data_IF_603005244574
#
_entry.id   IF_603005244574
#
_cell.length_a   1.000
_cell.length_b   1.000
_cell.length_c   1.000
_cell.angle_alpha   90.00
_cell.angle_beta   90.00
_cell.angle_gamma   90.00
#
_symmetry.space_group_name_H-M   'P 1'
#
loop_
_entity.id
_entity.type
_entity.pdbx_description
1 polymer ?
#
# COMPACT_ATOMS: atom_id res chain seq x y z
N UNK A 1 13.04 -23.08 2.26
CA UNK A 1 12.92 -21.73 3.82
C UNK A 1 12.42 -20.48 2.81
N UNK A 2 10.48 -20.95 2.18
CA UNK A 2 10.24 -19.90 1.00
C UNK A 2 9.51 -18.64 2.19
N UNK A 3 10.89 -17.35 1.57
CA UNK A 3 10.41 -16.14 2.91
C UNK A 3 8.98 -15.54 2.33
N UNK A 4 8.49 -15.40 3.91
CA UNK A 4 6.91 -15.18 3.81
C UNK A 4 7.03 -13.97 3.48
N UNK A 5 6.68 -13.41 2.29
CA UNK A 5 6.28 -11.54 1.87
C UNK A 5 5.88 -11.21 3.05
N UNK A 6 6.56 -10.19 4.18
CA UNK A 6 6.05 -9.31 4.89
C UNK A 6 5.08 -8.28 3.95
N UNK A 7 4.19 -8.33 4.24
CA UNK A 7 2.65 -7.48 3.60
C UNK A 7 2.97 -6.19 4.21
N UNK A 8 3.95 -5.64 3.95
CA UNK A 8 4.04 -3.82 4.54
C UNK A 8 2.30 -3.40 4.58
N UNK A 9 1.40 -4.01 4.84
CA UNK A 9 0.57 -3.57 5.51
C UNK A 9 0.87 -2.52 6.71
N UNK A 10 0.67 -1.40 6.48
CA UNK A 10 0.90 0.05 7.37
C UNK A 10 0.29 -0.57 8.87
N UNK A 11 1.04 -0.61 9.39
CA UNK A 11 0.55 -1.25 10.91
C UNK A 11 1.53 -1.72 12.11
N UNK A 12 2.79 -1.37 11.76
CA UNK A 12 3.90 -1.21 12.50
C UNK A 12 4.65 0.02 12.55
N UNK A 13 4.85 0.59 13.92
CA UNK A 13 5.54 1.78 14.54
C UNK A 13 6.75 1.91 13.42
N UNK A 14 5.81 3.46 13.11
CA UNK A 14 6.73 4.32 11.79
C UNK A 14 6.58 4.48 10.75
N UNK A 15 5.45 4.00 9.84
CA UNK A 15 4.99 4.05 8.58
C UNK A 15 3.86 5.22 9.06
N UNK A 16 3.75 6.14 8.21
CA UNK A 16 2.36 7.35 7.96
C UNK A 16 1.89 6.79 6.79
N UNK A 17 0.44 6.98 6.79
CA UNK A 17 -0.21 6.29 5.49
C UNK A 17 -0.40 8.10 5.04
N UNK A 18 0.23 7.69 3.58
CA UNK A 18 0.45 9.24 2.36
C UNK A 18 -0.57 9.27 1.54
N UNK A 19 -1.07 7.56 1.19
CA UNK A 19 -1.91 8.10 -0.11
C UNK A 19 -3.41 6.86 -0.36
N UNK A 20 -4.17 6.89 -0.50
CA UNK A 20 -5.27 5.99 -1.06
C UNK A 20 -5.49 6.11 -2.32
N UNK A 21 -5.48 5.35 -3.33
CA UNK A 21 -5.99 5.10 -4.73
C UNK A 21 -7.25 4.08 -4.95
N UNK A 22 -7.36 4.26 -5.93
CA UNK A 22 -9.19 3.09 -6.00
C UNK A 22 -9.14 3.60 -7.37
N UNK A 23 -8.58 1.81 -8.21
CA UNK A 23 -9.07 1.98 -9.89
C UNK A 23 -10.38 1.02 -9.61
N UNK A 24 -11.58 1.39 -10.43
CA UNK A 24 -12.44 0.57 -10.63
C UNK A 24 -12.75 -0.16 -11.95
N UNK A 25 -12.41 -0.87 -11.95
CA UNK A 25 -12.34 -1.82 -13.59
C UNK A 25 -13.65 -2.35 -14.22
N UNK A 26 -14.39 -1.85 -12.55
CA UNK A 26 -16.16 -2.87 -13.15
C UNK A 26 -16.87 -2.30 -11.82
N UNK A 27 -17.91 -2.06 -12.02
CA UNK A 27 -18.77 -1.23 -10.98
C UNK A 27 -19.02 -3.11 -9.98
N UNK A 28 -18.62 -2.67 -8.74
CA UNK A 28 -18.92 -3.68 -7.55
C UNK A 28 -20.42 -3.72 -7.52
N UNK A 29 -20.94 -5.51 -7.24
CA UNK A 29 -22.42 -5.63 -7.27
C UNK A 29 -22.57 -6.32 -6.30
N UNK A 30 -23.37 -6.50 -5.04
CA UNK A 30 -24.62 -7.22 -4.36
C UNK A 30 -24.38 -8.68 -4.80
N UNK A 31 -23.52 -9.45 -3.94
CA UNK A 31 -23.13 -10.95 -4.10
C UNK A 31 -21.85 -11.01 -4.75
N UNK A 32 -21.10 -10.29 -5.13
CA UNK A 32 -19.52 -10.48 -5.26
C UNK A 32 -19.52 -10.61 -4.28
N UNK A 33 -18.06 -11.93 -4.27
CA UNK A 33 -17.28 -12.42 -4.12
C UNK A 33 -15.55 -12.33 -4.02
N UNK A 34 -14.82 -11.09 -3.46
CA UNK A 34 -13.99 -10.62 -4.03
C UNK A 34 -12.88 -11.51 -3.36
N UNK A 35 -11.76 -11.98 -3.39
CA UNK A 35 -10.47 -12.13 -3.53
C UNK A 35 -9.40 -11.27 -3.88
N UNK A 36 -8.75 -11.12 -2.21
CA UNK A 36 -7.58 -10.08 -2.61
C UNK A 36 -6.61 -10.55 -2.63
N UNK A 37 -5.26 -9.84 -3.86
CA UNK A 37 -3.90 -10.40 -3.72
C UNK A 37 -3.39 -9.25 -3.43
N UNK A 38 -2.37 -9.39 -3.17
CA UNK A 38 -1.64 -8.30 -2.52
C UNK A 38 -0.25 -8.30 -3.55
N UNK A 39 0.43 -7.35 -3.96
CA UNK A 39 1.66 -7.28 -4.92
C UNK A 39 2.58 -5.92 -4.65
N UNK A 40 3.64 -5.79 -4.22
CA UNK A 40 4.71 -4.87 -4.31
C UNK A 40 4.05 -3.91 -5.15
N UNK A 41 4.32 -2.17 -5.23
CA UNK A 41 4.20 -1.34 -5.81
C UNK A 41 5.29 -0.94 -5.76
N UNK A 42 5.55 0.53 -6.13
CA UNK A 42 6.72 1.44 -6.57
C UNK A 42 7.62 1.68 -5.41
N UNK A 43 8.65 2.18 -5.00
CA UNK A 43 9.23 2.70 -3.73
C UNK A 43 9.65 3.99 -3.96
N UNK A 44 9.75 4.98 -3.72
CA UNK A 44 10.54 6.07 -4.00
C UNK A 44 11.23 7.09 -3.01
N UNK A 45 11.87 7.94 -2.51
CA UNK A 45 12.76 8.35 -1.78
C UNK A 45 12.54 10.26 -2.30
N UNK A 46 11.57 11.32 -1.27
CA UNK A 46 11.88 12.63 -1.19
C UNK A 46 12.65 13.72 0.13
N UNK A 47 13.59 14.48 -0.25
CA UNK A 47 14.21 15.18 0.85
C UNK A 47 12.81 15.68 1.70
N UNK A 48 13.36 15.23 3.29
CA UNK A 48 12.22 15.74 4.19
C UNK A 48 12.53 17.31 4.42
N UNK A 49 11.45 18.44 5.15
CA UNK A 49 11.74 19.06 5.36
C UNK A 49 13.08 19.43 6.59
N UNK A 50 13.00 18.70 7.62
CA UNK A 50 13.96 18.36 8.63
C UNK A 50 15.37 18.21 8.22
N UNK A 51 15.63 17.62 7.63
CA UNK A 51 16.85 17.37 7.06
C UNK A 51 17.18 15.59 6.65
N UNK A 52 16.25 15.24 6.43
CA UNK A 52 16.38 13.42 6.42
C UNK A 52 15.44 12.69 5.67
N UNK A 53 15.46 11.65 5.02
CA UNK A 53 14.70 11.02 4.09
C UNK A 53 12.99 11.07 4.25
N UNK A 54 12.19 10.88 3.23
CA UNK A 54 10.93 10.24 3.33
C UNK A 54 11.32 8.85 2.24
N UNK A 55 10.55 8.38 3.38
CA UNK A 55 11.19 6.62 2.09
C UNK A 55 9.51 6.34 2.13
N UNK A 56 8.90 6.58 1.00
CA UNK A 56 7.72 5.82 0.04
C UNK A 56 7.60 4.72 -0.88
N UNK A 57 6.45 3.95 -0.13
CA UNK A 57 6.21 2.35 -0.70
C UNK A 57 5.01 2.32 -1.02
N UNK A 58 4.46 1.43 -2.18
CA UNK A 58 3.33 1.21 -2.95
C UNK A 58 3.41 0.00 -2.05
N UNK A 59 1.79 -0.64 -1.49
CA UNK A 59 1.21 -1.65 -1.77
C UNK A 59 -0.11 -1.86 -2.87
N UNK A 60 -0.03 -2.89 -3.72
CA UNK A 60 -0.91 -2.55 -4.50
C UNK A 60 -1.83 -4.29 -4.45
N UNK A 61 -3.19 -3.94 -3.91
CA UNK A 61 -3.74 -5.20 -4.04
C UNK A 61 -4.85 -4.92 -4.68
N UNK A 62 -5.01 -6.51 -5.95
CA UNK A 62 -5.71 -6.06 -6.63
C UNK A 62 -7.10 -7.63 -6.16
N UNK A 63 -8.18 -6.79 -6.51
CA UNK A 63 -9.51 -7.43 -6.37
C UNK A 63 -10.04 -8.11 -6.95
N UNK A 64 -10.26 -9.40 -7.31
CA UNK A 64 -10.82 -10.23 -8.09
C UNK A 64 -11.96 -10.98 -7.69
N UNK A 65 -13.34 -11.16 -8.71
CA UNK A 65 -14.42 -11.81 -8.03
C UNK A 65 -14.20 -13.05 -7.98
N UNK A 66 -15.60 -14.02 -8.05
CA UNK A 66 -15.69 -15.39 -8.11
C UNK A 66 -14.92 -16.32 -9.32
N UNK A 67 -15.11 -15.60 -10.02
CA UNK A 67 -14.83 -15.70 -11.47
C UNK A 67 -13.67 -15.44 -11.64
N UNK A 68 -12.74 -14.60 -11.63
CA UNK A 68 -11.31 -14.52 -11.72
C UNK A 68 -10.70 -12.97 -12.37
N UNK A 69 -12.34 -12.32 -12.85
CA UNK A 69 -11.91 -11.14 -13.07
C UNK A 69 -11.60 -9.98 -12.05
N UNK A 70 -11.27 -9.18 -12.55
CA UNK A 70 -10.38 -7.71 -11.83
C UNK A 70 -11.34 -6.88 -11.82
N UNK A 71 -12.15 -6.78 -10.37
CA UNK A 71 -12.71 -5.60 -10.15
C UNK A 71 -12.47 -4.75 -9.70
N UNK A 72 -11.68 -4.45 -8.98
CA UNK A 72 -10.93 -3.02 -8.46
C UNK A 72 -9.04 -3.29 -8.06
N UNK A 73 -8.41 -2.65 -8.05
CA UNK A 73 -7.18 -1.74 -7.92
C UNK A 73 -6.93 -1.21 -6.80
N UNK A 74 -6.54 -1.59 -5.43
CA UNK A 74 -6.10 -0.69 -4.98
C UNK A 74 -4.71 -0.33 -4.82
N UNK A 75 -3.92 0.89 -5.05
CA UNK A 75 -2.90 1.36 -4.49
C UNK A 75 -2.57 2.52 -3.01
N UNK A 76 -2.04 1.69 -2.20
CA UNK A 76 -1.60 1.97 -0.87
C UNK A 76 -0.32 2.96 -0.77
N UNK A 77 -0.38 3.73 -0.17
CA UNK A 77 1.34 4.53 -0.17
C UNK A 77 1.56 4.61 1.42
N UNK A 78 2.44 3.76 1.93
CA UNK A 78 3.09 4.14 3.57
C UNK A 78 4.22 5.55 3.18
N UNK A 79 4.62 5.81 3.87
CA UNK A 79 5.91 6.51 4.22
C UNK A 79 6.71 6.41 5.51
N UNK A 80 7.87 6.63 5.55
CA UNK A 80 8.75 6.48 6.36
C UNK A 80 9.43 7.31 6.69
N UNK A 81 10.08 8.09 7.90
CA UNK A 81 10.73 9.10 7.86
C UNK A 81 12.23 8.39 8.36
N UNK A 82 13.14 8.66 7.81
CA UNK A 82 15.02 7.79 8.06
C UNK A 82 14.99 8.26 9.44
N UNK A 83 14.77 9.45 9.56
CA UNK A 83 15.07 9.58 11.57
C UNK A 83 13.75 9.73 12.18
N UNK A 84 13.80 9.97 13.09
CA UNK A 84 12.49 10.00 14.34
C UNK A 84 12.44 11.45 14.28
N UNK A 85 11.05 11.95 14.30
CA UNK A 85 10.85 13.75 14.42
C UNK A 85 11.32 13.60 16.40
N UNK A 86 12.16 14.68 16.38
CA UNK A 86 12.67 14.88 17.27
C UNK A 86 11.77 16.14 17.92
N UNK A 87 11.09 15.50 19.14
CA UNK A 87 10.81 17.02 19.82
C UNK A 87 11.31 17.81 20.30
N UNK A 88 11.00 19.35 20.09
CA UNK A 88 12.27 20.31 20.75
C UNK A 88 11.37 20.59 22.57
#
# INVERSE_FOLDING_TARGET
ITKKGESSGGGGGGGLHAEQHYVYHRQLKVGDVLTAEVKPGKSWEKEGRRGGKLLFSETVTEYRDQNGELVITATGVGVRTEKPATSE
#
